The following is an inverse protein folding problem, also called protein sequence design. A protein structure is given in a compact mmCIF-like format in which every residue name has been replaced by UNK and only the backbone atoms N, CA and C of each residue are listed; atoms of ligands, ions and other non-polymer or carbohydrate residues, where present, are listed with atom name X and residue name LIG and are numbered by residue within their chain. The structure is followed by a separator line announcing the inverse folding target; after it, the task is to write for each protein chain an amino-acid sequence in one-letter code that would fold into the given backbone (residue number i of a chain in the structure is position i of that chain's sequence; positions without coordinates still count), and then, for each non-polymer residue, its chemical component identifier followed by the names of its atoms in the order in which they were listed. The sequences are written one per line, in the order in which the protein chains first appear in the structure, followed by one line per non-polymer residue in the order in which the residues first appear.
data_IF_611395166750
#
_entry.id   IF_611395166750
#
_cell.length_a   1.000
_cell.length_b   1.000
_cell.length_c   1.000
_cell.angle_alpha   90.00
_cell.angle_beta   90.00
_cell.angle_gamma   90.00
#
_symmetry.space_group_name_H-M   'P 1'
#
loop_
_entity.id
_entity.type
_entity.pdbx_description
1 polymer ?
#
# COMPACT_ATOMS: atom_id res chain seq x y z
N UNK A 1 -4.59 16.91 -5.78
CA UNK A 1 -3.81 15.32 -6.11
C UNK A 1 -3.49 15.55 -7.89
N UNK A 2 -2.41 15.44 -8.60
CA UNK A 2 -1.94 15.15 -9.64
C UNK A 2 -2.69 13.84 -10.48
N UNK A 3 -3.29 14.16 -11.74
CA UNK A 3 -3.68 12.79 -12.28
C UNK A 3 -3.01 12.63 -13.71
N UNK A 4 -1.93 11.48 -13.78
CA UNK A 4 -1.61 10.87 -15.01
C UNK A 4 -2.49 9.96 -15.98
N UNK A 5 -2.46 9.86 -17.06
CA UNK A 5 -3.49 8.76 -17.82
C UNK A 5 -2.47 8.02 -18.13
N UNK A 6 -2.53 6.09 -17.91
CA UNK A 6 -1.76 5.54 -18.79
C UNK A 6 -0.44 5.66 -19.57
N UNK A 7 -0.72 6.70 -20.55
CA UNK A 7 -0.04 6.64 -21.89
C UNK A 7 0.87 8.13 -21.41
N UNK A 8 0.84 8.77 -20.51
CA UNK A 8 1.24 9.78 -20.38
C UNK A 8 2.21 9.73 -18.93
N UNK A 9 2.40 8.72 -19.01
CA UNK A 9 3.54 8.47 -17.53
C UNK A 9 4.88 8.64 -18.02
N UNK A 10 5.32 9.52 -17.00
CA UNK A 10 7.17 9.85 -16.61
C UNK A 10 7.01 9.79 -15.43
N UNK A 11 7.83 8.58 -15.31
CA UNK A 11 8.27 8.04 -13.85
C UNK A 11 8.79 9.05 -13.24
N UNK A 12 10.08 10.23 -13.75
CA UNK A 12 10.67 11.17 -12.93
C UNK A 12 9.89 12.06 -12.44
N UNK A 13 8.90 12.35 -12.77
CA UNK A 13 7.72 13.28 -12.75
C UNK A 13 6.85 13.02 -11.99
N UNK A 14 6.39 11.78 -11.72
CA UNK A 14 5.58 10.95 -11.05
C UNK A 14 6.72 11.17 -9.26
N UNK A 15 7.49 10.33 -9.72
CA UNK A 15 9.13 10.44 -8.17
C UNK A 15 8.89 12.03 -8.04
N UNK A 16 9.25 12.81 -8.47
CA UNK A 16 9.17 14.33 -8.64
C UNK A 16 7.91 14.56 -7.28
N UNK A 17 6.59 14.34 -7.74
CA UNK A 17 5.51 14.52 -7.15
C UNK A 17 5.21 14.33 -6.01
N UNK A 18 6.06 12.95 -5.60
CA UNK A 18 5.73 11.57 -4.34
C UNK A 18 6.43 12.59 -3.41
N UNK A 19 7.60 12.71 -4.03
CA UNK A 19 8.97 13.55 -2.94
C UNK A 19 8.56 15.10 -2.90
N UNK A 20 8.38 16.02 -3.87
CA UNK A 20 8.51 17.24 -3.39
C UNK A 20 7.05 17.90 -3.89
N UNK A 21 6.26 17.24 -4.56
CA UNK A 21 5.13 17.52 -4.84
C UNK A 21 3.85 17.52 -3.77
N UNK A 22 2.67 17.20 -4.30
CA UNK A 22 1.54 16.76 -3.10
C UNK A 22 1.61 15.29 -2.22
N UNK A 23 2.78 14.61 -2.68
CA UNK A 23 2.93 12.94 -1.82
C UNK A 23 2.04 12.04 -2.14
N UNK A 24 1.19 12.32 -3.05
CA UNK A 24 0.39 11.27 -4.20
C UNK A 24 -0.29 11.59 -5.46
N UNK A 25 -0.57 10.61 -6.49
CA UNK A 25 -0.71 11.19 -7.74
C UNK A 25 -1.73 10.10 -7.75
N UNK A 26 -2.92 10.34 -8.93
CA UNK A 26 -3.33 9.46 -9.35
C UNK A 26 -3.16 8.46 -10.97
N UNK A 27 -2.78 7.54 -10.98
CA UNK A 27 -3.05 7.09 -12.36
C UNK A 27 -4.47 6.49 -12.86
N UNK A 28 -4.30 7.31 -13.76
CA UNK A 28 -6.07 6.64 -14.35
C UNK A 28 -5.97 5.54 -15.44
N UNK A 29 -7.23 4.84 -15.02
CA UNK A 29 -7.41 3.88 -16.18
C UNK A 29 -6.42 3.02 -16.27
N UNK A 30 -5.16 2.78 -15.24
CA UNK A 30 -4.33 1.68 -15.17
C UNK A 30 -5.08 0.11 -15.57
N UNK A 31 -5.84 -0.08 -14.95
CA UNK A 31 -6.37 -1.39 -14.97
C UNK A 31 -7.54 -1.20 -15.90
N UNK A 32 -7.83 -2.50 -16.89
CA UNK A 32 -9.32 -2.79 -17.68
C UNK A 32 -10.41 -3.16 -16.59
N UNK A 33 -11.49 -2.49 -16.71
CA UNK A 33 -12.70 -2.96 -16.84
C UNK A 33 -12.81 -4.64 -16.38
N UNK A 34 -12.04 -5.46 -17.33
CA UNK A 34 -12.21 -6.74 -17.40
C UNK A 34 -11.66 -7.27 -15.85
N UNK A 35 -10.11 -6.82 -15.60
CA UNK A 35 -9.13 -7.19 -14.42
C UNK A 35 -10.06 -6.61 -12.99
N UNK A 36 -10.61 -4.94 -13.13
CA UNK A 36 -11.33 -4.85 -12.25
C UNK A 36 -12.48 -5.71 -11.73
N UNK A 37 -13.24 -6.16 -12.79
CA UNK A 37 -14.57 -7.40 -12.53
C UNK A 37 -14.03 -8.40 -12.14
N UNK A 38 -12.66 -9.10 -12.46
CA UNK A 38 -12.42 -9.94 -12.28
C UNK A 38 -11.90 -10.45 -10.34
N UNK A 39 -11.00 -9.09 -10.08
CA UNK A 39 -10.55 -8.95 -8.62
C UNK A 39 -11.72 -8.51 -7.86
N UNK A 40 -12.23 -7.47 -8.10
CA UNK A 40 -13.78 -7.26 -7.60
C UNK A 40 -14.88 -8.59 -7.08
N UNK A 41 -14.95 -9.89 -8.41
CA UNK A 41 -15.24 -10.93 -7.55
C UNK A 41 -15.35 -11.67 -6.40
N UNK A 42 -13.40 -12.06 -7.21
CA UNK A 42 -13.07 -12.88 -5.56
C UNK A 42 -12.86 -12.24 -4.62
N UNK A 43 -12.80 -10.64 -4.25
CA UNK A 43 -12.93 -9.94 -3.35
C UNK A 43 -14.72 -10.41 -2.60
N UNK A 44 -15.47 -10.21 -3.22
CA UNK A 44 -16.50 -10.60 -2.78
C UNK A 44 -17.00 -11.72 -2.24
N UNK A 45 -16.66 -12.77 -3.02
CA UNK A 45 -16.58 -14.12 -2.50
C UNK A 45 -16.20 -14.22 -1.20
N UNK A 46 -15.00 -13.50 -1.08
CA UNK A 46 -14.17 -13.80 0.35
C UNK A 46 -14.60 -13.04 1.85
N UNK A 47 -15.05 -11.80 1.15
CA UNK A 47 -15.20 -10.85 2.37
C UNK A 47 -16.32 -10.81 2.99
N UNK A 48 -16.81 -12.24 3.27
CA UNK A 48 -18.23 -12.51 3.91
C UNK A 48 -17.77 -13.71 4.79
N UNK A 49 -16.40 -14.03 4.95
CA UNK A 49 -15.36 -15.17 5.78
C UNK A 49 -15.59 -14.42 7.26
N UNK A 50 -15.14 -15.38 7.83
CA UNK A 50 -14.96 -14.89 9.80
C UNK A 50 -13.68 -14.02 9.45
N UNK A 51 -12.65 -14.52 8.48
CA UNK A 51 -11.54 -13.94 8.18
C UNK A 51 -11.39 -12.62 7.63
N UNK A 52 -12.12 -12.87 6.78
CA UNK A 52 -12.42 -10.85 6.16
C UNK A 52 -13.36 -10.10 7.45
N UNK A 53 -13.62 -10.49 8.37
CA UNK A 53 -14.15 -9.61 9.21
C UNK A 53 -13.16 -9.27 10.81
N UNK A 54 -11.87 -9.50 11.05
CA UNK A 54 -10.63 -9.39 11.13
C UNK A 54 -9.69 -8.58 10.55
N UNK A 55 -9.83 -7.25 11.35
CA UNK A 55 -8.68 -5.99 10.45
C UNK A 55 -7.26 -5.67 11.40
N UNK A 56 -6.31 -5.39 11.12
CA UNK A 56 -5.27 -4.83 12.57
C UNK A 56 -5.74 -3.27 12.65
N UNK A 57 -6.46 -2.67 11.99
CA UNK A 57 -7.22 -1.46 12.04
C UNK A 57 -8.45 -1.50 12.77
N UNK A 58 -7.79 -1.70 14.22
CA UNK A 58 -9.79 -1.22 15.04
C UNK A 58 -9.42 0.05 15.29
N UNK A 59 -8.80 0.61 15.82
CA UNK A 59 -8.92 1.93 15.96
C UNK A 59 -10.24 2.68 15.89
N UNK A 60 -10.67 3.69 15.10
CA UNK A 60 -12.09 4.39 14.97
C UNK A 60 -13.31 3.67 14.85
N UNK A 61 -12.82 2.33 14.16
CA UNK A 61 -14.23 0.90 13.66
C UNK A 61 -14.72 0.25 15.14
N UNK A 62 -13.61 0.67 16.12
CA UNK A 62 -14.22 -0.43 16.83
C UNK A 62 -14.38 0.41 18.44
N UNK A 63 -14.19 1.50 18.63
CA UNK A 63 -14.52 2.71 19.10
C UNK A 63 -16.38 3.09 18.57
N UNK A 64 -16.36 3.22 17.70
CA UNK A 64 -18.16 3.18 16.82
C UNK A 64 -18.49 1.80 17.13
N UNK A 65 -18.51 0.74 17.23
CA UNK A 65 -18.94 -0.11 16.88
C UNK A 65 -19.10 -0.53 15.39
N UNK A 66 -18.51 0.05 14.74
CA UNK A 66 -18.80 -0.20 13.24
C UNK A 66 -18.10 -1.54 12.46
N UNK A 67 -17.12 -1.46 13.63
CA UNK A 67 -16.04 -3.05 12.81
C UNK A 67 -16.70 -3.79 11.90
N UNK A 68 -17.71 -4.81 11.97
CA UNK A 68 -18.46 -5.31 11.30
C UNK A 68 -19.09 -4.42 9.65
N UNK A 69 -18.72 -3.43 9.77
CA UNK A 69 -18.96 -2.85 8.01
C UNK A 69 -17.54 -2.24 7.54
N UNK A 70 -16.54 -2.78 7.70
CA UNK A 70 -15.51 -3.37 7.50
C UNK A 70 -14.82 -4.72 6.96
N UNK A 71 -14.71 -4.80 6.22
CA UNK A 71 -14.07 -6.16 5.51
C UNK A 71 -12.74 -6.06 4.94
N UNK A 72 -11.79 -6.66 5.21
CA UNK A 72 -10.55 -7.31 4.96
C UNK A 72 -10.05 -8.65 4.23
N UNK A 73 -9.77 -8.58 2.78
CA UNK A 73 -9.35 -9.62 2.52
C UNK A 73 -7.90 -9.83 2.29
N UNK A 74 -7.52 -11.08 3.33
CA UNK A 74 -5.77 -11.17 2.96
C UNK A 74 -5.60 -12.37 2.15
N UNK A 75 -4.09 -12.63 1.79
CA UNK A 75 -3.69 -13.70 0.80
C UNK A 75 -4.49 -13.21 -0.27
N UNK A 76 -4.17 -12.45 -1.35
CA UNK A 76 -4.50 -12.05 -2.27
C UNK A 76 -4.26 -12.98 -2.98
N UNK A 77 -3.10 -12.96 -2.81
CA UNK A 77 -1.88 -14.13 -4.62
C UNK A 77 -2.59 -15.59 -4.56
N UNK A 78 -2.64 -16.18 -3.32
CA UNK A 78 -3.41 -16.95 -2.97
C UNK A 78 -4.83 -17.31 -3.81
N UNK A 79 -5.47 -16.62 -3.68
CA UNK A 79 -7.18 -16.03 -4.60
C UNK A 79 -6.94 -15.91 -5.83
N UNK A 80 -5.87 -15.61 -6.58
CA UNK A 80 -6.54 -15.20 -7.81
C UNK A 80 -5.23 -14.84 -8.78
N UNK A 81 -4.72 -15.16 -10.05
CA UNK A 81 -3.84 -14.57 -10.52
C UNK A 81 -3.72 -13.24 -11.04
N UNK A 82 -4.56 -12.66 -11.04
CA UNK A 82 -5.25 -11.08 -11.22
C UNK A 82 -3.98 -10.06 -10.38
N UNK A 83 -4.60 -10.52 -9.08
CA UNK A 83 -3.71 -9.87 -8.25
C UNK A 83 -2.37 -9.82 -8.05
N UNK A 84 -1.95 -10.56 -8.96
CA UNK A 84 -0.01 -10.93 -8.96
C UNK A 84 0.00 -10.14 -10.44
N UNK A 85 -0.76 -9.87 -11.47
CA UNK A 85 -0.53 -9.23 -12.54
C UNK A 85 -0.76 -7.50 -11.97
N UNK A 86 -1.63 -7.09 -10.95
CA UNK A 86 -2.02 -5.87 -10.85
C UNK A 86 -1.11 -5.43 -9.32
N UNK A 87 -0.30 -6.50 -8.69
CA UNK A 87 0.93 -6.18 -8.19
C UNK A 87 2.31 -5.82 -8.81
N UNK A 88 2.89 -6.62 -9.97
CA UNK A 88 3.50 -6.69 -11.09
C UNK A 88 3.11 -5.55 -12.22
N UNK A 89 2.26 -4.88 -11.95
CA UNK A 89 2.15 -3.97 -12.78
C UNK A 89 3.52 -3.52 -13.89
N UNK A 90 3.69 -3.34 -15.06
CA UNK A 90 4.99 -2.36 -15.74
C UNK A 90 5.43 -1.44 -15.53
N UNK A 91 4.37 -0.50 -15.25
CA UNK A 91 4.14 0.87 -15.37
C UNK A 91 4.60 0.96 -13.57
N UNK A 92 3.65 0.26 -12.95
CA UNK A 92 4.16 0.45 -10.97
C UNK A 92 5.61 -0.22 -10.85
N UNK A 93 6.18 -0.86 -11.50
CA UNK A 93 7.05 -1.85 -11.20
C UNK A 93 8.31 -0.71 -11.98
N UNK A 94 8.39 0.01 -12.89
CA UNK A 94 8.88 1.35 -13.42
C UNK A 94 9.14 2.20 -12.16
N UNK A 95 7.92 2.79 -11.95
CA UNK A 95 7.79 4.18 -11.08
C UNK A 95 8.62 4.01 -9.87
N UNK A 96 8.23 2.54 -9.40
CA UNK A 96 8.66 1.95 -7.93
C UNK A 96 10.25 1.82 -7.79
N UNK A 97 10.61 1.37 -9.02
CA UNK A 97 12.41 1.10 -9.26
C UNK A 97 12.60 2.47 -9.24
N UNK A 98 12.59 3.39 -9.32
CA UNK A 98 13.09 5.44 -9.59
C UNK A 98 12.44 5.41 -8.40
N UNK A 99 11.75 5.19 -7.51
CA UNK A 99 11.27 5.63 -6.02
C UNK A 99 11.81 4.85 -5.18
N UNK A 100 11.36 3.61 -4.77
CA UNK A 100 12.35 2.83 -3.73
C UNK A 100 13.72 2.27 -3.83
N UNK A 101 14.36 2.65 -5.43
CA UNK A 101 15.26 1.45 -5.64
C UNK A 101 15.07 0.47 -6.61
N UNK A 102 16.12 0.00 -7.12
CA UNK A 102 15.72 -1.23 -8.24
C UNK A 102 15.33 -2.77 -7.46
N UNK A 103 16.00 -2.57 -5.96
CA UNK A 103 15.78 -3.92 -5.17
C UNK A 103 14.26 -3.68 -4.33
N UNK A 104 13.51 -3.19 -4.36
CA UNK A 104 12.47 -3.47 -3.35
C UNK A 104 11.22 -3.88 -3.59
N UNK A 105 10.58 -4.63 -2.42
CA UNK A 105 9.96 -5.65 -2.22
C UNK A 105 8.37 -5.41 -2.01
N UNK A 106 6.94 -6.28 -1.76
CA UNK A 106 6.15 -5.84 -1.72
C UNK A 106 5.90 -6.37 0.31
N UNK A 107 5.42 -5.49 0.99
CA UNK A 107 5.80 -5.52 2.36
C UNK A 107 4.34 -6.26 2.35
N UNK A 108 3.13 -5.34 1.90
CA UNK A 108 1.94 -6.38 2.41
C UNK A 108 0.91 -6.55 0.77
N UNK A 109 -0.63 -6.78 0.69
CA UNK A 109 -1.07 -7.14 -0.37
C UNK A 109 -2.81 -7.61 0.49
N UNK A 110 -3.72 -6.65 0.87
CA UNK A 110 -5.07 -7.16 1.04
C UNK A 110 -5.70 -6.07 0.52
N UNK A 111 -7.18 -6.63 0.33
CA UNK A 111 -8.41 -5.80 -0.25
C UNK A 111 -9.13 -5.53 1.41
N UNK A 112 -9.82 -4.08 1.00
CA UNK A 112 -10.04 -3.83 1.76
C UNK A 112 -11.61 -3.21 1.06
N UNK A 113 -12.96 -3.64 1.80
CA UNK A 113 -13.76 -3.16 1.55
C UNK A 113 -14.79 -2.36 2.55
N UNK A 114 -15.45 -1.05 2.49
CA UNK A 114 -16.15 -0.49 3.62
C UNK A 114 -17.64 -0.33 2.61
N UNK A 115 -18.16 -1.07 3.81
CA UNK A 115 -20.18 -1.50 3.57
C UNK A 115 -20.65 0.29 3.87
N UNK A 116 -21.50 0.34 3.24
CA UNK A 116 -22.59 1.43 3.50
C UNK A 116 -22.64 1.97 5.17
N UNK A 117 -22.57 2.81 5.56
CA UNK A 117 -22.24 3.61 6.85
C UNK A 117 -20.69 2.87 7.76
N UNK A 118 -20.18 2.45 7.10
CA UNK A 118 -18.48 2.08 7.58
C UNK A 118 -17.70 3.05 8.22
N UNK A 119 -16.58 2.83 8.94
CA UNK A 119 -15.95 3.87 9.61
C UNK A 119 -14.98 4.63 9.22
N UNK A 120 -14.64 5.74 8.90
CA UNK A 120 -12.96 6.35 8.96
C UNK A 120 -12.14 5.57 9.57
N UNK A 121 -10.70 6.18 9.49
CA UNK A 121 -9.75 5.94 9.92
C UNK A 121 -9.11 7.37 10.56
N UNK A 122 -8.37 7.11 11.78
CA UNK A 122 -7.65 8.42 12.46
C UNK A 122 -6.42 8.79 11.45
N UNK A 123 -6.18 10.06 11.44
CA UNK A 123 -5.28 10.41 10.31
C UNK A 123 -4.17 10.09 11.00
N UNK A 124 -3.32 9.21 10.00
CA UNK A 124 -1.78 8.28 10.18
C UNK A 124 -0.82 8.86 9.11
N UNK A 125 0.17 8.18 9.19
CA UNK A 125 1.50 7.60 8.21
C UNK A 125 1.56 6.17 8.20
N UNK A 126 1.61 5.78 7.33
CA UNK A 126 2.07 3.92 7.39
C UNK A 126 3.29 3.69 7.59
N UNK A 127 3.36 2.41 7.98
CA UNK A 127 4.69 1.35 8.65
C UNK A 127 5.60 1.71 6.84
N UNK A 128 7.29 2.12 7.32
CA UNK A 128 7.51 1.59 8.31
C UNK A 128 7.46 3.67 9.20
N UNK A 129 6.93 4.45 9.15
CA UNK A 129 6.85 5.35 9.40
C UNK A 129 6.32 5.69 10.78
N UNK A 130 5.26 4.83 11.00
CA UNK A 130 4.54 4.88 12.44
C UNK A 130 5.41 4.29 13.68
N UNK A 131 6.53 4.30 13.63
CA UNK A 131 7.20 3.44 14.38
C UNK A 131 8.19 4.42 14.81
N UNK A 132 8.69 5.65 13.79
CA UNK A 132 9.24 6.80 14.11
C UNK A 132 8.74 8.01 15.56
N UNK A 133 7.23 8.08 15.32
CA UNK A 133 6.55 8.78 16.04
C UNK A 133 6.53 8.42 17.40
N UNK A 134 7.00 7.64 17.89
CA UNK A 134 7.23 7.14 19.39
C UNK A 134 8.78 7.16 20.14
N UNK A 135 9.11 8.22 20.48
CA UNK A 135 10.20 8.49 21.38
C UNK A 135 10.87 7.43 22.18
N UNK A 136 10.24 6.47 22.71
CA UNK A 136 10.58 5.71 23.61
C UNK A 136 11.60 4.44 22.73
N UNK A 137 10.67 4.39 21.47
CA UNK A 137 11.53 3.06 20.25
C UNK A 137 12.11 3.94 19.60
N UNK A 138 12.30 5.33 18.68
CA UNK A 138 12.88 6.05 18.28
C UNK A 138 13.36 7.70 18.79
N UNK A 139 14.54 7.65 19.96
CA UNK A 139 14.24 8.76 21.05
C UNK A 139 15.14 9.89 19.89
N UNK A 140 15.71 9.49 18.47
CA UNK A 140 16.50 10.37 17.99
C UNK A 140 15.46 11.01 16.84
N UNK A 141 14.10 10.41 16.87
CA UNK A 141 13.53 10.86 15.48
C UNK A 141 13.70 10.49 14.08
N UNK A 142 12.80 10.96 13.53
CA UNK A 142 13.17 10.56 11.87
C UNK A 142 13.73 11.61 10.89
N UNK A 143 14.97 11.75 10.65
CA UNK A 143 15.10 13.16 9.72
C UNK A 143 15.55 12.50 8.33
N UNK A 144 15.71 10.75 7.73
CA UNK A 144 15.83 10.52 6.61
C UNK A 144 14.74 11.29 5.74
N UNK A 145 15.32 11.84 4.75
CA UNK A 145 14.16 12.27 3.15
C UNK A 145 14.43 10.81 2.40
N UNK A 146 14.51 10.07 2.12
CA UNK A 146 14.62 9.13 0.78
C UNK A 146 12.96 8.14 1.69
N UNK A 147 12.39 7.60 0.56
CA UNK A 147 11.44 7.17 0.60
C UNK A 147 11.68 5.53 1.53
N UNK A 148 10.84 5.28 2.14
CA UNK A 148 11.15 3.68 2.94
C UNK A 148 9.55 2.57 2.46
N UNK A 149 8.52 3.61 2.08
CA UNK A 149 7.69 2.49 1.78
C UNK A 149 6.72 3.32 0.27
N UNK A 150 6.19 2.90 -0.60
CA UNK A 150 5.19 3.67 -1.35
C UNK A 150 3.83 2.18 -1.32
N UNK A 151 2.43 3.14 -1.14
CA UNK A 151 1.10 2.78 -0.82
C UNK A 151 0.66 2.94 -2.14
N UNK A 152 -0.20 1.59 -3.07
CA UNK A 152 -0.95 1.83 -3.79
C UNK A 152 -2.26 1.46 -3.61
N UNK A 153 -2.86 2.17 -3.52
CA UNK A 153 -4.50 1.58 -3.88
C UNK A 153 -5.29 1.82 -4.89
N UNK A 154 -5.15 0.11 -5.28
CA UNK A 154 -6.46 -0.13 -6.48
C UNK A 154 -7.47 0.07 -6.48
N UNK A 155 -8.50 1.00 -7.53
CA UNK A 155 -9.71 1.09 -6.72
C UNK A 155 -10.82 0.34 -7.73
N UNK A 156 -11.55 -0.09 -7.00
CA UNK A 156 -12.64 -1.33 -7.91
C UNK A 156 -14.26 -1.28 -7.67
N UNK A 157 -14.40 0.23 -7.09
CA UNK A 157 -15.58 0.84 -7.08
C UNK A 157 -15.36 2.51 -7.18
N UNK A 158 -15.97 3.41 -7.31
CA UNK A 158 -15.86 4.52 -7.49
C UNK A 158 -15.52 5.17 -6.17
N UNK A 159 -14.16 6.14 -5.69
CA UNK A 159 -14.19 6.71 -4.79
C UNK A 159 -14.53 8.18 -4.65
N UNK A 160 -15.68 8.38 -4.08
CA UNK A 160 -15.93 9.67 -4.11
C UNK A 160 -16.01 10.61 -2.43
N UNK A 161 -16.72 11.87 -2.18
CA UNK A 161 -16.41 12.30 -1.11
C UNK A 161 -17.78 11.18 -0.68
N UNK A 162 -18.50 10.81 -0.84
CA UNK A 162 -19.69 9.90 -0.30
C UNK A 162 -19.31 8.35 0.15
N UNK A 163 -18.80 7.88 -0.99
CA UNK A 163 -17.62 6.72 -0.62
C UNK A 163 -16.87 6.64 0.56
N UNK A 164 -16.06 8.34 0.91
CA UNK A 164 -15.43 8.10 1.85
C UNK A 164 -14.05 7.93 1.19
N UNK A 165 -14.13 8.49 0.18
CA UNK A 165 -12.67 7.97 -0.33
C UNK A 165 -11.62 8.69 0.78
N UNK A 166 -10.05 8.34 0.46
CA UNK A 166 -8.75 8.62 1.40
C UNK A 166 -9.14 10.00 1.15
N UNK A 167 -8.85 10.48 2.66
CA UNK A 167 -8.24 11.86 2.73
C UNK A 167 -6.39 12.02 2.92
N UNK A 168 -5.93 12.46 2.45
CA UNK A 168 -4.27 13.44 2.68
C UNK A 168 -4.25 14.26 2.78
N UNK A 169 -3.48 14.75 3.09
CA UNK A 169 -2.86 16.42 3.53
C UNK A 169 -1.70 16.86 2.59
N UNK A 170 -1.71 17.57 1.35
CA UNK A 170 -0.70 17.84 0.12
C UNK A 170 0.54 18.25 0.74
N UNK A 171 1.81 17.65 0.11
CA UNK A 171 3.06 17.89 0.79
C UNK A 171 3.03 17.59 2.15
N UNK A 172 2.35 16.92 2.74
CA UNK A 172 2.63 16.58 4.12
C UNK A 172 3.84 14.97 4.65
N UNK A 173 4.16 14.36 3.59
CA UNK A 173 5.14 13.87 3.61
C UNK A 173 6.64 14.05 3.68
N UNK A 174 6.61 15.63 3.90
CA UNK A 174 8.25 16.65 3.78
C UNK A 174 8.00 16.72 5.63
N UNK A 175 6.58 16.66 6.36
CA UNK A 175 7.17 16.72 7.77
C UNK A 175 7.48 15.98 8.71
N UNK A 176 7.90 14.49 8.24
CA UNK A 176 8.35 13.14 8.19
C UNK A 176 8.14 12.92 9.93
N UNK A 177 6.82 13.08 10.55
CA UNK A 177 6.28 13.21 12.18
C UNK A 177 4.83 12.72 11.82
N UNK A 178 4.38 12.18 12.71
CA UNK A 178 2.56 11.51 12.69
C UNK A 178 1.94 13.03 12.78
N UNK A 179 0.89 12.69 12.53
CA UNK A 179 0.19 13.70 12.49
C UNK A 179 -0.49 14.12 13.80
N UNK A 180 -0.58 15.40 14.28
CA UNK A 180 -1.36 15.90 15.92
C UNK A 180 -2.63 16.70 15.66
N UNK A 181 -2.97 16.85 16.90
CA UNK A 181 -4.57 17.83 16.53
C UNK A 181 -4.28 19.19 16.38
N UNK A 182 -2.92 19.61 16.40
CA UNK A 182 -3.04 20.83 16.31
C UNK A 182 -3.03 21.14 14.39
N UNK A 183 -2.78 19.71 13.92
CA UNK A 183 -2.20 20.16 12.12
C UNK A 183 -3.27 20.48 11.30
N UNK A 184 -4.53 20.50 12.09
CA UNK A 184 -5.66 20.93 11.78
C UNK A 184 -6.56 19.48 10.10
N UNK A 185 -6.21 18.55 10.62
CA UNK A 185 -5.63 17.38 9.66
C UNK A 185 -6.70 17.92 8.42
N UNK A 186 -8.24 17.51 8.74
CA UNK A 186 -9.41 17.73 8.32
C UNK A 186 -9.82 18.87 7.63
N UNK A 187 -9.03 19.86 7.91
CA UNK A 187 -8.95 21.45 7.52
C UNK A 187 -8.21 21.57 6.03
N UNK A 188 -7.43 20.85 6.20
CA UNK A 188 -6.52 20.83 5.39
C UNK A 188 -6.30 20.08 4.43
N UNK A 189 -7.39 18.67 4.45
CA UNK A 189 -7.21 17.68 3.61
C UNK A 189 -7.69 17.51 2.17
N UNK A 190 -7.13 17.07 1.29
CA UNK A 190 -7.94 16.66 0.25
C UNK A 190 -8.15 14.93 -0.40
N UNK A 191 -9.27 14.75 -1.21
CA UNK A 191 -9.77 13.28 -1.68
C UNK A 191 -8.94 12.43 -2.26
N UNK A 192 -8.95 11.45 -2.09
CA UNK A 192 -7.79 10.76 -3.52
C UNK A 192 -8.96 10.55 -4.37
N UNK A 193 -9.87 11.31 -5.32
CA UNK A 193 -11.07 10.65 -5.54
C UNK A 193 -10.18 10.14 -7.27
N UNK A 194 -11.70 9.07 -7.62
CA UNK A 194 -10.73 7.99 -8.95
C UNK A 194 -12.24 7.10 -9.37
N UNK A 195 -11.75 6.86 -10.16
CA UNK A 195 -12.96 5.86 -10.96
C UNK A 195 -12.13 4.34 -10.84
N UNK A 196 -13.14 3.02 -11.03
CA UNK A 196 -12.97 1.62 -10.98
C UNK A 196 -11.78 1.66 -11.89
N UNK A 197 -10.35 0.95 -11.29
CA UNK A 197 -9.24 1.01 -12.55
C UNK A 197 -8.24 2.01 -12.51
N UNK A 198 -8.15 3.03 -11.62
CA UNK A 198 -7.35 4.06 -11.45
C UNK A 198 -6.65 3.35 -10.16
N UNK A 199 -5.50 4.13 -9.86
CA UNK A 199 -3.80 3.65 -9.09
C UNK A 199 -4.24 5.18 -8.38
N UNK A 200 -4.50 5.11 -6.98
CA UNK A 200 -3.46 6.02 -6.47
C UNK A 200 -2.48 5.79 -5.63
N UNK A 201 -2.12 6.06 -6.05
CA UNK A 201 -0.27 6.16 -5.56
C UNK A 201 0.69 6.61 -4.65
N UNK A 202 0.94 6.71 -3.21
CA UNK A 202 1.30 7.73 -2.90
C UNK A 202 2.64 7.42 -1.76
N UNK A 203 2.94 8.32 -1.12
CA UNK A 203 4.49 8.23 -0.37
C UNK A 203 3.85 7.85 1.02
N UNK A 204 3.93 7.03 1.72
CA UNK A 204 3.27 6.26 2.98
C UNK A 204 3.34 7.21 4.30
N UNK A 205 4.86 8.10 4.06
CA UNK A 205 5.00 9.00 4.91
C UNK A 205 4.13 10.46 4.94
N UNK A 206 3.55 10.61 3.77
CA UNK A 206 1.73 11.64 3.66
C UNK A 206 1.24 11.14 4.75
N UNK A 207 0.04 12.20 5.08
CA UNK A 207 -0.92 12.30 6.36
C UNK A 207 -1.64 11.85 5.54
N UNK A 208 -2.45 10.66 6.09
CA UNK A 208 -3.76 10.27 5.32
C UNK A 208 -4.59 9.73 6.50
N UNK A 209 -5.82 9.39 6.32
CA UNK A 209 -6.74 8.27 6.60
C UNK A 209 -8.25 7.76 5.58
N UNK A 210 -8.51 6.78 6.05
CA UNK A 210 -9.97 6.55 5.46
C UNK A 210 -10.64 7.41 5.90
N UNK A 211 -12.04 7.93 5.36
CA UNK A 211 -13.59 8.91 5.78
C UNK A 211 -14.24 7.53 5.70
N UNK A 212 -15.16 8.25 6.68
CA UNK A 212 -16.49 7.39 6.70
C UNK A 212 -17.23 7.09 5.21
N UNK A 213 -17.42 6.04 4.72
CA UNK A 213 -19.02 5.73 3.56
C UNK A 213 -19.72 6.26 4.51
N UNK A 214 -20.44 7.62 3.66
CA UNK A 214 -21.81 7.96 4.27
C UNK A 214 -22.28 7.90 2.59
N UNK A 215 -22.54 6.69 2.09
CA UNK A 215 -23.26 6.44 0.61
C UNK A 215 -23.68 4.88 0.92
N UNK A 216 -24.51 4.75 -0.18
CA UNK A 216 -25.70 3.46 0.05
C UNK A 216 -24.58 2.39 -0.74
N UNK A 217 -23.75 2.80 -1.23
CA UNK A 217 -22.95 1.57 -1.98
C UNK A 217 -21.76 1.28 -1.22
N UNK A 218 -20.78 -0.14 -1.61
CA UNK A 218 -19.64 -0.49 -0.82
C UNK A 218 -18.57 0.48 -1.70
N UNK A 219 -17.16 1.10 -0.74
CA UNK A 219 -16.05 1.01 -1.40
C UNK A 219 -15.25 -0.09 -1.32
N UNK A 220 -14.54 -0.50 -2.25
CA UNK A 220 -13.44 -1.67 -2.49
C UNK A 220 -12.28 -1.18 -3.31
N UNK A 221 -11.26 -1.35 -2.76
CA UNK A 221 -9.67 -1.07 -3.06
C UNK A 221 -8.72 -2.28 -2.78
N UNK A 222 -7.91 -2.80 -3.62
CA UNK A 222 -6.84 -3.28 -2.95
C UNK A 222 -5.52 -2.41 -2.54
N UNK A 223 -4.98 -2.90 -1.46
CA UNK A 223 -4.01 -2.14 -0.80
C UNK A 223 -3.10 -2.74 -0.31
N UNK A 224 -1.95 -2.31 -1.84
CA UNK A 224 -0.66 -3.07 -1.55
C UNK A 224 0.77 -1.95 -1.26
N UNK A 225 1.31 -2.36 -0.68
CA UNK A 225 2.41 -1.40 0.04
C UNK A 225 3.94 -1.94 -0.47
N UNK A 226 4.88 -1.25 -0.83
CA UNK A 226 5.83 -1.56 -1.49
C UNK A 226 7.20 -0.92 -0.63
N UNK A 227 8.01 -1.47 -0.35
CA UNK A 227 9.19 -1.15 0.46
C UNK A 227 10.80 -1.67 -0.07
N UNK A 228 12.13 -1.03 0.34
CA UNK A 228 12.90 -1.04 0.19
C UNK A 228 13.24 -2.72 0.61
N UNK A 229 14.23 -3.17 -0.15
CA UNK A 229 14.14 -4.72 0.42
C UNK A 229 14.94 -4.98 1.89
N UNK A 230 15.89 -3.88 2.04
CA UNK A 230 16.43 -3.81 3.85
C UNK A 230 14.89 -3.42 4.94
N UNK A 231 13.88 -2.89 4.57
CA UNK A 231 13.16 -2.71 5.49
C UNK A 231 11.91 -4.37 5.60
N UNK A 232 11.91 -4.67 6.71
CA UNK A 232 11.30 -5.90 6.98
C UNK A 232 9.58 -5.66 6.45
N UNK A 233 8.95 -6.71 5.78
CA UNK A 233 7.72 -6.61 5.38
C UNK A 233 6.91 -7.01 6.20
N UNK A 234 5.44 -6.34 6.45
CA UNK A 234 4.89 -6.58 7.47
C UNK A 234 4.10 -7.98 8.00
N UNK A 235 4.06 -8.77 6.23
CA UNK A 235 3.53 -10.29 6.45
C UNK A 235 4.78 -10.99 5.66
N UNK A 236 4.56 -12.44 6.34
CA UNK A 236 5.73 -13.35 5.27
C UNK A 236 4.72 -13.89 4.64
N UNK A 237 4.67 -13.36 2.85
CA UNK A 237 3.95 -13.76 1.96
C UNK A 237 4.48 -15.11 1.54
N UNK A 238 5.46 -15.27 1.96
CA UNK A 238 6.58 -16.46 0.97
C UNK A 238 5.80 -18.04 2.11
N UNK A 239 5.60 -17.35 3.22
CA UNK A 239 5.09 -18.66 4.09
C UNK A 239 3.86 -18.92 4.07
N UNK A 240 2.71 -17.92 3.15
CA UNK A 240 1.69 -18.30 3.36
C UNK A 240 0.92 -18.32 1.91
N UNK A 241 1.96 -18.77 0.84
CA UNK A 241 1.61 -19.05 -0.07
C UNK A 241 2.32 -20.50 -0.78
N UNK A 242 1.03 -21.84 -1.55
CA UNK A 242 1.64 -22.50 -2.00
C UNK A 242 2.57 -22.63 -2.48
N UNK A 243 3.67 -23.64 -2.46
CA UNK A 243 4.87 -23.69 -2.69
C UNK A 243 4.86 -23.66 -3.84
N UNK A 244 4.37 -24.75 -4.55
CA UNK A 244 3.79 -24.31 -6.51
C UNK A 244 3.56 -22.93 -7.07
N UNK A 245 3.17 -21.80 -6.17
CA UNK A 245 3.39 -20.94 -6.56
C UNK A 245 4.00 -19.79 -6.48
N UNK A 246 5.50 -20.32 -5.50
CA UNK A 246 6.25 -19.52 -5.70
C UNK A 246 7.41 -20.01 -5.99
N UNK A 247 7.32 -21.92 -6.74
CA UNK A 247 8.22 -21.97 -7.26
C UNK A 247 8.09 -21.59 -9.31
N UNK A 248 6.77 -21.39 -9.17
CA UNK A 248 6.32 -20.92 -10.48
C UNK A 248 6.57 -19.13 -10.48
N UNK A 249 6.67 -18.28 -10.03
CA UNK A 249 6.81 -16.86 -9.83
C UNK A 249 7.87 -16.32 -10.70
N UNK A 250 6.83 -15.39 -11.40
CA UNK A 250 7.43 -14.47 -12.48
C UNK A 250 8.54 -14.06 -11.88
N UNK A 251 9.82 -13.29 -12.71
CA UNK A 251 10.95 -12.75 -11.95
C UNK A 251 10.55 -11.09 -11.16
N UNK A 252 9.57 -10.82 -11.54
CA UNK A 252 8.89 -9.05 -10.69
C UNK A 252 8.11 -9.98 -9.76
N UNK A 253 7.76 -10.72 -9.53
CA UNK A 253 7.06 -11.52 -8.41
C UNK A 253 8.03 -11.86 -7.38
N UNK A 254 8.97 -13.06 -7.89
CA UNK A 254 10.25 -13.34 -7.34
C UNK A 254 10.70 -11.80 -6.26
N UNK A 255 10.57 -11.12 -7.38
CA UNK A 255 11.51 -9.85 -6.55
C UNK A 255 10.67 -9.25 -5.35
N UNK A 256 8.94 -9.36 -5.84
CA UNK A 256 7.80 -8.36 -5.12
C UNK A 256 8.15 -9.35 -3.79
N UNK A 257 8.14 -10.49 -4.06
CA UNK A 257 8.26 -11.48 -2.61
C UNK A 257 9.46 -11.70 -1.98
N UNK A 258 10.28 -10.81 -2.23
CA UNK A 258 11.51 -10.98 -1.64
C UNK A 258 12.89 -12.58 -1.85
N UNK A 259 12.27 -13.36 -2.76
CA UNK A 259 12.54 -14.41 -2.78
C UNK A 259 14.35 -14.02 -3.76
N UNK A 260 14.49 -12.96 -4.20
CA UNK A 260 15.82 -12.81 -4.93
C UNK A 260 16.79 -12.05 -4.12
N UNK A 261 16.37 -12.11 -2.37
CA UNK A 261 17.31 -11.51 -1.43
C UNK A 261 17.21 -12.37 -0.36
N UNK A 262 17.85 -13.48 -0.36
CA UNK A 262 18.20 -14.27 0.59
C UNK A 262 18.70 -13.71 1.91
N UNK A 263 18.71 -14.43 2.98
CA UNK A 263 19.37 -13.79 4.33
C UNK A 263 20.61 -14.04 3.84
N UNK A 264 22.07 -13.66 3.57
CA UNK A 264 23.18 -14.11 3.24
C UNK A 264 23.37 -15.12 4.98
N UNK A 265 24.65 -16.22 4.43
CA UNK A 265 25.03 -16.92 5.08
C UNK A 265 25.48 -16.51 6.41
N UNK A 266 25.44 -16.97 7.61
CA UNK A 266 26.45 -16.93 8.31
C UNK A 266 27.79 -17.43 8.17
N UNK A 267 28.80 -16.61 7.60
CA UNK A 267 30.48 -17.55 7.82
C UNK A 267 30.80 -17.85 9.16
N UNK A 268 30.97 -18.37 9.20
CA UNK A 268 32.22 -19.35 9.83
C UNK A 268 33.98 -18.90 9.87
N UNK A 269 34.81 -19.31 10.53
CA UNK A 269 35.82 -19.18 10.28
C UNK A 269 36.51 -20.09 9.02
N UNK A 270 36.01 -20.99 8.26
CA UNK A 270 36.42 -21.48 7.21
C UNK A 270 35.77 -21.04 6.57
N UNK A 271 34.81 -20.52 5.78
CA UNK A 271 34.40 -19.36 5.20
C UNK A 271 34.66 -18.20 5.26
N UNK A 272 35.68 -17.34 5.69
CA UNK A 272 35.56 -16.40 5.79
C UNK A 272 36.37 -15.53 4.83
N UNK A 273 37.13 -16.45 4.20
CA UNK A 273 37.59 -15.96 2.99
C UNK A 273 36.55 -15.70 1.46
N UNK A 274 35.39 -16.68 1.61
CA UNK A 274 34.43 -16.82 0.47
C UNK A 274 33.25 -15.16 0.35
N UNK A 275 33.99 -14.33 0.00
CA UNK A 275 33.04 -13.00 -0.07
C UNK A 275 32.94 -12.63 -1.44
N UNK A 276 32.44 -13.42 -1.77
CA UNK A 276 32.39 -13.09 -3.95
C UNK A 276 31.15 -12.99 -3.60
N UNK A 277 30.10 -12.08 -3.89
CA UNK A 277 28.89 -11.88 -4.15
C UNK A 277 27.77 -11.08 -3.24
N UNK A 278 28.47 -10.52 -2.61
CA UNK A 278 28.27 -9.24 -0.87
C UNK A 278 28.13 -8.27 -1.29
N UNK A 279 28.51 -7.85 -2.85
CA UNK A 279 28.32 -6.29 -2.70
C UNK A 279 27.01 -5.85 -3.66
#
# INVERSE_FOLDING_TARGET
MKRFKAEDINPDVIVDELMNGDGAVLLAGLFSPAEVAEARAIIMAHSESAAAKVTHFQGAAEAEGKISLQRRVWNLLAKGDVFSRMAAHPVLMTILRRFLGSEFIMGSIAANRILPGGPGQEPHVDYPYWDFHTPQTHPVGLNASFPMNAQASILLDPFTEETGATAFVPGSQKELRYPVESDRFFERCERMLGEPGDVALFFGAAWHCAMPNTSKQDRSAILIQYLPKWVKPMEDMPAALPAAFVDNASADLRQLLGLNYPYPEVLDAAQAGNTEGRT
#
